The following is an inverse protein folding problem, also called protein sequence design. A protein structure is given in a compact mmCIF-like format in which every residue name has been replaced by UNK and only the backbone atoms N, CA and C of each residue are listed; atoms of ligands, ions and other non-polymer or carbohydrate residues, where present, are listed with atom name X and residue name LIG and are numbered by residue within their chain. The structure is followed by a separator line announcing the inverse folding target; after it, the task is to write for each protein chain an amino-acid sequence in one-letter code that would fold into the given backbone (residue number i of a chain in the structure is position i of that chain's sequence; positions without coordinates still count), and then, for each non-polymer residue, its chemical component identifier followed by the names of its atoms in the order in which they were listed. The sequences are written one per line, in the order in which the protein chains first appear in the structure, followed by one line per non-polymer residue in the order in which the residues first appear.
data_IF_622315321854
#
_entry.id   IF_622315321854
#
_cell.length_a   1.000
_cell.length_b   1.000
_cell.length_c   1.000
_cell.angle_alpha   90.00
_cell.angle_beta   90.00
_cell.angle_gamma   90.00
#
_symmetry.space_group_name_H-M   'P 1'
#
loop_
_entity.id
_entity.type
_entity.pdbx_description
1 polymer ?
#
# COMPACT_ATOMS: atom_id res chain seq x y z
N UNK A 1 22.69 30.86 -0.13
CA UNK A 1 21.53 30.32 -0.87
C UNK A 1 21.79 29.12 -1.59
N UNK A 2 21.29 28.14 0.03
CA UNK A 2 21.37 26.32 -0.16
C UNK A 2 20.60 25.50 -0.23
N UNK A 3 20.56 24.60 -1.83
CA UNK A 3 19.41 23.94 -2.21
C UNK A 3 19.12 22.70 -1.54
N UNK A 4 18.17 23.14 -0.02
CA UNK A 4 18.19 22.03 0.53
C UNK A 4 17.24 22.10 1.53
N UNK A 5 16.15 21.63 0.89
CA UNK A 5 15.07 21.71 1.50
C UNK A 5 13.35 21.86 1.04
N UNK A 6 13.20 20.40 0.39
CA UNK A 6 12.46 20.00 -0.62
C UNK A 6 12.56 18.70 -0.86
N UNK A 7 13.24 17.72 -0.19
CA UNK A 7 12.90 16.57 -0.31
C UNK A 7 11.66 15.88 0.58
N UNK A 8 10.86 15.16 -0.41
CA UNK A 8 9.67 14.56 0.43
C UNK A 8 10.08 13.25 1.14
N UNK A 9 9.23 12.99 2.43
CA UNK A 9 9.42 12.24 3.20
C UNK A 9 10.21 10.64 2.68
N UNK A 10 11.28 10.18 2.99
CA UNK A 10 11.52 8.87 2.21
C UNK A 10 10.25 7.87 2.34
N UNK A 11 10.38 7.40 0.76
CA UNK A 11 9.68 6.43 0.94
C UNK A 11 9.67 4.82 1.35
N UNK A 12 8.65 4.30 2.03
CA UNK A 12 9.48 2.95 2.30
C UNK A 12 8.22 1.94 1.42
N UNK A 13 9.17 0.80 0.59
CA UNK A 13 8.98 0.14 -0.03
C UNK A 13 8.73 -1.00 0.62
N UNK A 14 7.52 -2.05 0.50
CA UNK A 14 7.82 -3.28 1.20
C UNK A 14 7.41 -4.68 0.08
N UNK A 15 8.11 -5.12 0.06
CA UNK A 15 7.46 -6.31 -1.30
C UNK A 15 8.16 -7.62 -0.81
N UNK A 16 7.23 -8.55 -1.06
CA UNK A 16 7.77 -10.36 -0.76
C UNK A 16 9.05 -10.93 -2.12
N UNK A 17 9.90 -11.15 -1.81
CA UNK A 17 10.86 -11.78 -2.85
C UNK A 17 10.51 -12.98 -3.16
N UNK A 18 10.87 -13.62 -4.25
CA UNK A 18 10.48 -14.97 -4.71
C UNK A 18 11.09 -16.24 -3.94
N UNK A 19 11.98 -15.41 -3.29
CA UNK A 19 12.61 -16.93 -1.64
C UNK A 19 11.85 -16.74 -0.77
N UNK A 20 10.39 -16.15 -0.68
CA UNK A 20 9.26 -15.64 0.33
C UNK A 20 10.24 -14.70 1.50
N UNK A 21 11.41 -13.71 1.16
CA UNK A 21 11.66 -13.32 2.34
C UNK A 21 11.02 -11.61 1.94
N UNK A 22 10.61 -11.05 3.24
CA UNK A 22 9.76 -9.81 3.40
C UNK A 22 10.47 -9.08 3.43
N UNK A 23 11.38 -8.15 2.22
CA UNK A 23 12.06 -6.96 1.80
C UNK A 23 11.16 -5.41 2.51
N UNK A 24 12.14 -4.73 2.39
CA UNK A 24 11.94 -3.19 3.52
C UNK A 24 12.60 -2.33 3.24
N UNK A 25 12.55 -1.47 2.53
CA UNK A 25 13.15 -0.50 0.98
C UNK A 25 13.30 0.64 1.66
N UNK A 26 13.92 1.65 2.10
CA UNK A 26 13.57 3.06 1.98
C UNK A 26 14.11 3.68 0.54
N UNK A 27 13.38 4.34 -0.11
CA UNK A 27 13.47 4.92 -2.03
C UNK A 27 13.56 6.46 -1.21
N UNK A 28 14.45 7.36 -1.43
CA UNK A 28 14.59 8.89 -1.55
C UNK A 28 14.23 9.07 -2.70
N UNK A 29 12.95 10.37 -2.63
CA UNK A 29 12.53 10.79 -3.83
C UNK A 29 13.48 11.47 -4.66
N UNK A 30 14.78 11.74 -4.45
CA UNK A 30 15.24 13.13 -4.65
C UNK A 30 16.48 12.28 -5.44
N UNK A 31 16.68 10.79 -5.47
CA UNK A 31 17.76 10.27 -5.90
C UNK A 31 16.74 9.06 -6.21
N UNK A 32 16.67 9.10 -7.55
CA UNK A 32 15.87 7.74 -7.95
C UNK A 32 15.92 6.54 -7.91
N UNK A 33 15.05 5.82 -7.07
CA UNK A 33 15.28 4.18 -7.04
C UNK A 33 16.02 3.60 -7.87
N UNK A 34 17.07 2.94 -6.80
CA UNK A 34 18.34 2.51 -7.40
C UNK A 34 17.62 1.32 -8.07
N UNK A 35 18.61 1.34 -9.80
CA UNK A 35 17.95 0.38 -10.56
C UNK A 35 18.18 -0.86 -10.04
N UNK A 36 18.87 -1.61 -8.95
CA UNK A 36 18.58 -2.78 -8.55
C UNK A 36 18.70 -3.17 -6.92
N UNK A 37 17.72 -3.80 -6.21
CA UNK A 37 18.10 -4.14 -4.60
C UNK A 37 18.70 -5.36 -4.84
N UNK A 38 19.67 -6.11 -3.75
CA UNK A 38 19.89 -7.51 -3.66
C UNK A 38 18.95 -7.64 -2.16
N UNK A 39 18.28 -8.66 -2.45
CA UNK A 39 17.94 -9.41 -1.46
C UNK A 39 18.77 -9.79 -0.25
N UNK A 40 17.93 -9.41 0.77
CA UNK A 40 19.13 -10.00 2.19
C UNK A 40 19.28 -11.11 2.89
N UNK A 41 18.44 -12.18 2.16
CA UNK A 41 18.51 -13.63 2.16
C UNK A 41 18.99 -14.26 1.29
N UNK A 42 18.72 -14.28 -0.24
CA UNK A 42 18.90 -15.07 -1.09
C UNK A 42 19.97 -14.47 -1.91
N UNK A 43 21.02 -12.90 -1.64
CA UNK A 43 21.49 -12.56 -2.86
C UNK A 43 20.91 -12.14 -3.71
N UNK A 44 19.65 -12.49 -4.28
CA UNK A 44 19.30 -12.18 -5.63
C UNK A 44 18.90 -10.63 -6.13
N UNK A 45 19.30 -10.52 -7.43
CA UNK A 45 19.54 -9.47 -7.51
C UNK A 45 17.99 -8.79 -8.09
N UNK A 46 17.28 -7.83 -8.05
CA UNK A 46 15.73 -7.58 -8.14
C UNK A 46 15.91 -6.22 -9.07
N UNK A 47 15.81 -6.44 -10.00
CA UNK A 47 15.39 -4.88 -11.16
C UNK A 47 14.49 -4.04 -10.26
N UNK A 48 14.61 -2.99 -10.09
CA UNK A 48 13.69 -2.06 -9.95
C UNK A 48 13.17 -1.36 -11.31
N UNK A 49 11.84 -1.43 -11.92
CA UNK A 49 11.47 -0.25 -12.42
C UNK A 49 11.13 1.05 -11.89
N UNK A 50 11.88 2.08 -11.62
CA UNK A 50 11.73 3.41 -11.36
C UNK A 50 10.53 3.90 -12.03
N UNK A 51 9.07 3.83 -11.16
CA UNK A 51 8.16 3.95 -11.47
C UNK A 51 7.77 5.46 -11.21
N UNK A 52 6.58 5.92 -12.37
CA UNK A 52 7.04 7.34 -12.33
C UNK A 52 6.21 8.17 -10.98
N UNK A 53 7.29 8.88 -10.49
CA UNK A 53 7.19 8.80 -9.32
C UNK A 53 6.99 10.84 -9.77
N UNK A 54 5.86 12.35 -9.15
CA UNK A 54 6.28 13.49 -9.22
C UNK A 54 7.25 13.71 -8.35
N UNK A 55 7.52 15.17 -8.93
CA UNK A 55 8.76 16.40 -7.95
C UNK A 55 7.55 15.74 -6.68
N UNK A 56 6.78 16.26 -6.84
CA UNK A 56 5.92 16.33 -5.21
C UNK A 56 5.87 15.34 -4.56
N UNK A 57 6.22 13.68 -4.94
CA UNK A 57 6.63 12.83 -4.24
C UNK A 57 4.91 11.90 -4.47
N UNK A 58 4.45 11.97 -5.28
CA UNK A 58 3.02 11.47 -5.85
C UNK A 58 3.41 10.26 -6.66
N UNK A 59 2.95 9.29 -6.28
CA UNK A 59 3.25 8.39 -7.06
C UNK A 59 2.12 7.59 -7.73
N UNK A 60 2.57 7.54 -9.53
CA UNK A 60 2.16 7.43 -10.96
C UNK A 60 1.81 5.77 -11.14
N UNK A 61 2.67 5.44 -10.51
CA UNK A 61 3.16 3.91 -11.19
C UNK A 61 4.07 2.93 -9.92
N UNK A 62 4.05 2.10 -9.85
CA UNK A 62 4.56 0.89 -9.05
C UNK A 62 6.07 1.31 -9.09
N UNK A 63 6.50 1.39 -8.19
CA UNK A 63 8.77 1.50 -7.94
C UNK A 63 9.53 0.19 -7.94
N UNK A 64 8.70 -0.45 -7.62
CA UNK A 64 8.79 -2.20 -7.83
C UNK A 64 8.80 -2.91 -9.74
N UNK A 65 7.59 -3.03 -9.93
CA UNK A 65 7.58 -3.58 -11.73
C UNK A 65 6.72 -2.64 -12.49
N UNK A 66 7.08 -1.29 -12.23
CA UNK A 66 6.21 0.04 -13.17
C UNK A 66 4.65 -0.32 -13.27
N UNK A 67 3.83 -0.58 -12.81
CA UNK A 67 2.61 -1.02 -12.89
C UNK A 67 1.97 0.27 -12.60
N UNK A 68 1.18 0.80 -13.34
CA UNK A 68 0.49 2.24 -12.90
C UNK A 68 -1.04 1.94 -12.38
N UNK A 69 -1.12 0.79 -12.12
CA UNK A 69 -2.52 0.29 -11.51
C UNK A 69 -1.89 0.34 -10.03
N UNK A 70 -2.38 1.31 -9.01
CA UNK A 70 -2.14 1.05 -7.24
C UNK A 70 -3.95 1.34 -7.18
N UNK A 71 -3.81 0.87 -5.53
CA UNK A 71 -4.81 1.10 -4.76
C UNK A 71 -4.64 1.56 -3.05
N UNK A 72 -5.22 2.15 -3.02
CA UNK A 72 -5.22 2.74 -1.35
C UNK A 72 -6.14 2.18 -0.39
N UNK A 73 -5.07 1.42 0.29
CA UNK A 73 -5.40 0.60 1.48
C UNK A 73 -4.52 0.97 2.90
N UNK A 74 -5.90 1.29 3.93
CA UNK A 74 -5.42 1.34 5.21
C UNK A 74 -4.86 0.56 5.94
N UNK A 75 -3.28 0.78 6.68
CA UNK A 75 -2.69 0.12 6.84
C UNK A 75 -3.12 0.15 8.84
N UNK A 76 -4.04 -0.72 8.77
CA UNK A 76 -4.02 -1.48 10.50
C UNK A 76 -3.31 -2.41 10.29
N UNK A 77 -2.33 -2.76 11.49
CA UNK A 77 -1.82 -4.14 11.67
C UNK A 77 -3.15 -4.59 12.19
N UNK A 78 -3.20 -5.82 11.37
CA UNK A 78 -4.01 -6.68 12.03
C UNK A 78 -4.09 -7.57 13.66
N UNK A 79 -2.53 -7.07 13.61
CA UNK A 79 -2.54 -7.80 15.70
C UNK A 79 -3.28 -6.40 16.59
N UNK A 80 -2.92 -5.48 15.69
CA UNK A 80 -3.71 -4.08 16.98
C UNK A 80 -5.25 -4.71 17.47
N UNK A 81 -5.77 -4.71 16.44
CA UNK A 81 -7.53 -5.09 16.07
C UNK A 81 -7.71 -6.02 17.14
N UNK A 82 -7.16 -7.62 16.49
CA UNK A 82 -7.03 -8.51 17.57
C UNK A 82 -6.65 -8.39 18.91
N UNK A 83 -5.95 -7.58 18.96
CA UNK A 83 -5.16 -7.40 20.75
C UNK A 83 -6.16 -6.32 21.09
N UNK A 84 -6.94 -5.76 20.34
CA UNK A 84 -8.41 -4.72 20.81
C UNK A 84 -9.02 -5.59 21.66
N UNK A 85 -9.83 -6.68 20.54
CA UNK A 85 -10.98 -7.32 20.98
C UNK A 85 -10.29 -8.56 22.14
N UNK A 86 -9.35 -8.76 21.63
CA UNK A 86 -9.20 -9.84 22.69
C UNK A 86 -9.60 -9.52 24.43
N UNK A 87 -8.28 -8.49 24.14
CA UNK A 87 -8.17 -8.05 25.96
C UNK A 87 -9.55 -7.58 26.13
N UNK A 88 -10.70 -6.96 25.16
CA UNK A 88 -12.05 -6.59 25.12
C UNK A 88 -13.10 -7.54 25.83
N UNK A 89 -12.50 -8.84 24.76
CA UNK A 89 -13.74 -10.33 25.22
C UNK A 89 -12.95 -10.81 26.54
N UNK A 90 -11.93 -10.74 26.92
CA UNK A 90 -11.50 -11.22 28.30
C UNK A 90 -12.27 -10.27 29.42
N UNK A 91 -12.36 -9.05 29.40
CA UNK A 91 -13.08 -7.98 30.21
C UNK A 91 -14.59 -8.40 30.25
N UNK A 92 -15.30 -8.84 29.03
CA UNK A 92 -16.53 -8.94 28.83
C UNK A 92 -17.27 -9.39 29.88
N UNK A 93 -17.07 -10.36 30.70
CA UNK A 93 -17.70 -11.13 31.35
C UNK A 93 -18.02 -10.65 32.87
N UNK A 94 -17.01 -9.40 33.41
CA UNK A 94 -17.29 -8.47 34.34
C UNK A 94 -17.51 -7.50 34.02
N UNK A 95 -18.13 -7.11 32.72
CA UNK A 95 -18.25 -5.38 32.45
C UNK A 95 -19.97 -5.51 31.77
N UNK A 96 -20.87 -6.74 32.04
CA UNK A 96 -21.65 -6.99 30.83
C UNK A 96 -21.77 -6.81 29.50
N UNK A 97 -20.37 -6.81 29.11
CA UNK A 97 -20.35 -6.56 27.81
C UNK A 97 -19.49 -5.48 27.27
N UNK A 98 -19.97 -4.56 27.91
CA UNK A 98 -19.67 -2.99 28.24
C UNK A 98 -18.08 -2.57 27.31
N UNK A 99 -17.38 -3.43 27.84
CA UNK A 99 -15.97 -3.69 26.90
C UNK A 99 -16.40 -3.65 25.26
N UNK A 100 -16.76 -4.31 25.05
CA UNK A 100 -17.12 -4.55 23.55
C UNK A 100 -17.79 -3.66 23.23
N UNK A 101 -18.56 -2.61 23.45
CA UNK A 101 -18.80 -1.32 22.84
C UNK A 101 -17.53 -0.28 22.86
N UNK A 102 -16.47 -0.33 24.01
CA UNK A 102 -15.51 0.61 24.19
C UNK A 102 -14.21 0.00 22.82
N UNK A 103 -14.10 -1.37 23.00
CA UNK A 103 -13.62 -1.77 21.70
C UNK A 103 -13.88 -1.59 20.19
N UNK A 104 -15.13 -1.72 20.19
CA UNK A 104 -15.53 -0.73 18.77
C UNK A 104 -15.22 0.69 18.62
N UNK A 105 -15.31 1.47 19.77
CA UNK A 105 -14.97 2.70 19.07
C UNK A 105 -13.19 2.73 19.18
N UNK A 106 -12.53 1.88 19.93
CA UNK A 106 -11.43 2.44 19.47
C UNK A 106 -10.89 1.79 18.33
N UNK A 107 -11.43 0.79 17.91
CA UNK A 107 -11.03 0.12 16.57
C UNK A 107 -11.32 1.29 15.62
N UNK A 108 -12.70 1.70 15.77
CA UNK A 108 -13.01 3.07 14.77
C UNK A 108 -12.17 4.24 14.57
N UNK A 109 -12.21 4.57 16.09
CA UNK A 109 -11.12 5.52 15.84
C UNK A 109 -9.20 4.90 15.47
N UNK A 110 -9.04 3.98 15.69
CA UNK A 110 -7.85 3.15 14.98
C UNK A 110 -7.83 3.92 13.61
N UNK A 111 -9.06 3.20 12.79
CA UNK A 111 -9.32 2.85 11.52
C UNK A 111 -9.22 4.45 10.97
N UNK A 112 -9.86 5.21 11.58
CA UNK A 112 -9.32 7.28 11.34
C UNK A 112 -8.23 7.36 11.26
N UNK A 113 -7.14 7.26 12.19
CA UNK A 113 -6.16 7.83 12.52
C UNK A 113 -4.80 7.03 11.76
N UNK A 114 -5.45 5.74 11.19
CA UNK A 114 -4.34 5.05 10.24
C UNK A 114 -3.83 5.97 8.97
N UNK A 115 -2.97 5.94 8.61
CA UNK A 115 -2.42 6.32 7.61
C UNK A 115 -2.74 5.64 6.14
N UNK A 116 -2.70 5.73 5.00
CA UNK A 116 -3.15 5.31 3.58
C UNK A 116 -1.56 4.36 2.89
N UNK A 117 -1.69 3.64 2.56
CA UNK A 117 -0.65 2.92 2.07
C UNK A 117 -1.28 2.67 0.52
N UNK A 118 -0.11 2.86 -0.14
CA UNK A 118 -0.72 2.58 -1.96
C UNK A 118 0.17 0.68 -1.89
N UNK A 119 -0.70 -0.16 -2.63
CA UNK A 119 -0.78 -1.50 -2.93
C UNK A 119 -0.67 -1.52 -4.58
N UNK A 120 0.69 -2.16 -4.81
CA UNK A 120 0.14 -2.53 -6.48
C UNK A 120 -0.24 -3.35 -6.89
N UNK A 121 -1.65 -3.93 -7.77
CA UNK A 121 -2.31 -4.56 -8.35
C UNK A 121 -1.72 -6.18 -8.47
N UNK A 122 -0.33 -5.80 -9.09
CA UNK A 122 0.46 -6.77 -9.82
C UNK A 122 1.53 -7.80 -8.86
N UNK A 123 2.36 -7.07 -8.17
CA UNK A 123 3.57 -7.35 -7.31
C UNK A 123 3.47 -7.46 -6.00
N UNK A 124 2.31 -6.30 -6.01
CA UNK A 124 1.69 -6.96 -4.06
C UNK A 124 2.13 -5.79 -3.44
N UNK A 125 3.84 -5.13 -3.80
CA UNK A 125 4.34 -4.31 -2.99
C UNK A 125 3.66 -2.61 -2.58
N UNK A 126 4.03 -2.67 -1.41
CA UNK A 126 3.31 -1.76 -0.30
C UNK A 126 4.12 -0.26 -0.54
N UNK A 127 3.74 0.69 -0.87
CA UNK A 127 4.38 2.02 -0.88
C UNK A 127 4.03 3.03 0.38
N UNK A 128 4.54 3.41 1.42
CA UNK A 128 4.22 3.94 2.61
C UNK A 128 5.16 5.64 2.56
N UNK A 129 4.47 6.68 2.63
CA UNK A 129 5.28 8.02 3.01
C UNK A 129 5.07 8.63 1.65
N UNK A 130 4.01 8.04 0.90
CA UNK A 130 4.08 8.71 -0.44
C UNK A 130 3.04 10.17 -0.03
N UNK A 131 3.42 11.19 -1.26
CA UNK A 131 2.42 12.02 -1.26
C UNK A 131 0.73 11.63 -1.50
N UNK A 132 -0.35 12.38 -0.40
CA UNK A 132 -1.50 11.89 -0.88
C UNK A 132 -1.77 12.26 -2.65
N UNK A 133 -1.26 12.63 -3.37
CA UNK A 133 -2.06 13.48 -4.60
C UNK A 133 -0.55 13.12 -5.39
N UNK A 134 -0.96 11.65 -6.69
CA UNK A 134 -2.54 11.54 -7.23
C UNK A 134 -3.23 10.95 -5.89
N UNK A 135 -4.31 11.11 -6.11
CA UNK A 135 -4.74 10.45 -5.31
C UNK A 135 -5.36 8.86 -6.13
N UNK A 136 -5.26 7.67 -5.36
CA UNK A 136 -5.74 6.44 -6.01
C UNK A 136 -6.90 5.93 -5.45
N UNK A 137 -7.75 5.07 -6.01
CA UNK A 137 -9.21 4.64 -5.23
C UNK A 137 -9.16 3.53 -4.31
N UNK A 138 -9.66 2.82 -4.01
CA UNK A 138 -9.64 1.68 -2.96
C UNK A 138 -9.69 0.48 -3.65
N UNK A 139 -9.32 -0.70 -3.21
CA UNK A 139 -9.26 -1.97 -4.03
C UNK A 139 -10.42 -2.27 -5.03
N UNK A 140 -10.18 -2.48 -6.57
CA UNK A 140 -11.34 -2.19 -7.73
C UNK A 140 -11.58 -4.03 -7.63
N UNK A 141 -12.31 -4.82 -7.38
CA UNK A 141 -12.65 -6.05 -7.52
C UNK A 141 -12.33 -6.61 -9.29
N UNK A 142 -12.99 -5.87 -10.08
CA UNK A 142 -12.88 -5.92 -11.08
C UNK A 142 -11.27 -5.30 -11.99
N UNK A 143 -10.43 -4.78 -11.45
CA UNK A 143 -9.07 -4.87 -12.01
C UNK A 143 -7.88 -5.92 -11.42
N UNK A 144 -8.67 -5.98 -9.84
CA UNK A 144 -7.82 -7.79 -9.63
C UNK A 144 -7.95 -8.76 -10.30
N UNK A 145 -9.88 -9.30 -10.88
CA UNK A 145 -9.74 -10.37 -11.51
C UNK A 145 -9.41 -10.24 -12.91
N UNK A 146 -9.40 -8.86 -13.68
CA UNK A 146 -9.02 -9.00 -14.93
C UNK A 146 -7.05 -9.25 -14.76
N UNK A 147 -6.54 -8.82 -13.89
CA UNK A 147 -4.95 -9.16 -13.44
C UNK A 147 -4.77 -10.78 -13.23
N UNK A 148 -5.72 -11.17 -12.38
CA UNK A 148 -5.68 -12.89 -12.23
C UNK A 148 -5.67 -13.12 -13.44
N UNK A 149 -6.84 -13.57 -14.32
CA UNK A 149 -7.51 -13.81 -14.68
C UNK A 149 -6.40 -14.11 -16.03
N UNK A 150 -6.17 -12.50 -16.69
CA UNK A 150 -5.58 -12.25 -17.73
C UNK A 150 -6.49 -12.36 -19.18
N UNK A 151 -5.86 -12.91 -20.43
CA UNK A 151 -6.78 -13.41 -21.56
C UNK A 151 -8.13 -14.33 -21.02
N UNK A 152 -7.97 -14.74 -20.37
CA UNK A 152 -9.32 -15.50 -19.53
C UNK A 152 -10.70 -14.93 -19.13
N UNK A 153 -10.35 -13.63 -18.53
CA UNK A 153 -11.25 -12.51 -17.82
C UNK A 153 -12.36 -12.49 -18.87
N UNK A 154 -13.32 -12.96 -18.66
CA UNK A 154 -14.36 -13.15 -19.60
C UNK A 154 -15.15 -11.61 -19.11
N UNK A 155 -14.83 -10.71 -18.28
CA UNK A 155 -15.69 -9.65 -18.29
C UNK A 155 -14.10 -8.49 -17.73
N UNK A 156 -14.50 -6.88 -17.17
CA UNK A 156 -13.52 -6.23 -16.71
C UNK A 156 -13.29 -4.85 -17.46
N UNK A 157 -13.35 -3.84 -17.42
CA UNK A 157 -13.01 -2.70 -17.80
C UNK A 157 -11.78 -2.95 -19.00
N UNK A 158 -11.17 -2.58 -19.59
CA UNK A 158 -9.74 -2.30 -20.23
C UNK A 158 -9.03 -1.67 -19.26
N UNK A 159 -7.61 -1.64 -18.88
CA UNK A 159 -6.85 -1.03 -18.59
C UNK A 159 -7.15 0.95 -18.93
N UNK A 160 -7.07 1.71 -17.88
CA UNK A 160 -6.96 3.20 -18.07
C UNK A 160 -5.96 3.83 -18.28
N UNK A 161 -6.00 4.33 -19.53
CA UNK A 161 -4.47 5.34 -19.72
C UNK A 161 -4.21 6.42 -18.99
N UNK A 162 -3.07 5.83 -18.30
CA UNK A 162 -2.22 6.48 -17.03
C UNK A 162 -2.61 5.68 -16.09
N UNK A 163 -3.65 4.41 -16.05
CA UNK A 163 -3.59 3.36 -14.51
C UNK A 163 -4.59 4.40 -13.54
N UNK A 164 -4.29 3.96 -12.51
CA UNK A 164 -5.42 4.73 -11.34
C UNK A 164 -5.38 5.66 -10.70
N UNK A 165 -4.16 6.51 -11.16
CA UNK A 165 -3.94 7.46 -10.60
C UNK A 165 -5.01 8.77 -11.04
N UNK A 166 -6.09 9.22 -9.80
CA UNK A 166 -6.79 10.14 -9.97
C UNK A 166 -7.72 9.42 -10.43
N UNK A 167 -8.14 8.50 -10.61
CA UNK A 167 -9.07 7.46 -10.90
C UNK A 167 -10.58 7.74 -9.88
N UNK A 168 -11.70 7.40 -10.29
CA UNK A 168 -12.65 7.86 -9.56
C UNK A 168 -12.83 6.15 -8.39
N UNK A 169 -13.66 6.72 -7.22
CA UNK A 169 -13.48 5.24 -6.31
C UNK A 169 -14.70 4.68 -7.27
N UNK A 170 -14.39 3.09 -6.87
CA UNK A 170 -15.19 2.07 -7.66
C UNK A 170 -16.67 1.93 -6.77
N UNK A 171 -17.72 1.39 -7.70
CA UNK A 171 -18.36 1.32 -7.66
C UNK A 171 -18.43 -0.15 -7.01
N UNK A 172 -18.99 -0.21 -5.68
CA UNK A 172 -19.21 -1.45 -5.33
C UNK A 172 -20.29 -2.54 -4.90
#
# INVERSE_FOLDING_TARGET
MSPSDSLGPPVQLRFDCECGALQVVQIAPAEGAPESLECSRCEGTLVLEAGRLDGDGGLFACQLCGHPELFSKKDVPRALGLMVVAVAAVLAPWTNYASLAVAAVIDFALYRCMPDVLVCYECQAEHRGYASEPRHPGFDREIAERLAFGKRAVMGKPMRAGGTAGAPEPEH
#
